data_IF_306959578858
#
_entry.id   IF_306959578858
#
_cell.length_a   1.000
_cell.length_b   1.000
_cell.length_c   1.000
_cell.angle_alpha   90.00
_cell.angle_beta   90.00
_cell.angle_gamma   90.00
#
_symmetry.space_group_name_H-M   'P 1'
#
loop_
_entity.id
_entity.type
_entity.pdbx_description
1 polymer ?
#
# COMPACT_ATOMS: atom_id res chain seq x y z
N UNK A 1 -0.08 -10.42 11.84
CA UNK A 1 -1.11 -9.81 12.76
C UNK A 1 -0.46 -8.15 12.66
N UNK A 2 0.57 -7.76 13.18
CA UNK A 2 0.97 -6.27 13.11
C UNK A 2 1.13 -5.98 11.90
N UNK A 3 1.70 -6.47 10.77
CA UNK A 3 1.42 -5.71 9.34
C UNK A 3 -0.05 -5.79 8.88
N UNK A 4 -0.70 -6.09 9.14
CA UNK A 4 -2.16 -6.56 8.97
C UNK A 4 -2.90 -4.93 9.55
N UNK A 5 -2.56 -4.72 10.58
CA UNK A 5 -3.01 -3.32 11.79
C UNK A 5 -2.31 -2.75 10.97
N UNK A 6 -0.57 -2.46 10.36
CA UNK A 6 -1.17 -0.90 9.53
C UNK A 6 -1.42 -1.34 8.40
N UNK A 7 -1.77 -1.97 7.68
CA UNK A 7 -2.55 -1.38 6.72
C UNK A 7 -4.42 -1.67 6.94
N UNK A 8 -4.85 -1.64 8.28
CA UNK A 8 -6.13 -1.73 8.95
C UNK A 8 -5.75 -0.22 8.85
N UNK A 9 -5.07 0.20 9.84
CA UNK A 9 -4.98 1.70 10.25
C UNK A 9 -4.15 2.97 8.99
N UNK A 10 -4.30 2.26 7.83
CA UNK A 10 -4.33 3.07 6.54
C UNK A 10 -5.63 3.85 6.55
N UNK A 11 -6.86 3.09 6.96
CA UNK A 11 -8.01 2.89 6.17
C UNK A 11 -8.60 3.35 7.44
N UNK A 12 -7.91 3.58 8.61
CA UNK A 12 -8.58 4.58 10.05
C UNK A 12 -9.81 5.37 9.82
N UNK A 13 -9.47 6.72 8.95
CA UNK A 13 -10.21 7.59 9.12
C UNK A 13 -11.26 7.63 7.93
N UNK A 14 -11.14 7.38 6.22
CA UNK A 14 -11.93 7.38 5.47
C UNK A 14 -12.68 6.50 5.04
N UNK A 15 -13.37 5.41 5.92
CA UNK A 15 -14.78 4.83 5.88
C UNK A 15 -15.61 5.63 6.47
N UNK A 16 -15.41 6.80 7.49
CA UNK A 16 -15.86 7.50 7.85
C UNK A 16 -16.24 8.83 7.55
N UNK A 17 -15.67 9.33 5.99
CA UNK A 17 -15.57 10.27 4.97
C UNK A 17 -16.89 11.21 5.05
N UNK A 18 -18.08 10.21 4.80
CA UNK A 18 -19.37 10.70 4.58
C UNK A 18 -19.95 11.30 6.04
N UNK A 19 -19.52 10.74 7.42
CA UNK A 19 -20.02 11.30 8.68
C UNK A 19 -19.47 12.49 9.23
N UNK A 20 -18.29 12.16 8.87
CA UNK A 20 -17.37 13.45 9.27
C UNK A 20 -17.68 14.38 8.58
N UNK A 21 -17.88 14.23 6.94
CA UNK A 21 -18.43 15.82 6.58
C UNK A 21 -19.98 16.19 6.33
N UNK A 22 -20.73 15.00 6.84
CA UNK A 22 -22.14 15.60 7.58
C UNK A 22 -21.92 15.87 9.00
N UNK A 23 -21.05 15.72 9.95
CA UNK A 23 -21.00 16.09 10.97
C UNK A 23 -20.29 17.51 11.56
N UNK A 24 -19.01 17.78 10.95
CA UNK A 24 -18.05 18.86 10.75
C UNK A 24 -18.26 19.57 9.84
N UNK A 25 -19.12 19.31 8.62
CA UNK A 25 -19.06 20.38 7.61
C UNK A 25 -17.50 19.99 6.71
N UNK A 26 -16.86 19.46 6.93
CA UNK A 26 -15.82 19.38 6.19
C UNK A 26 -15.59 18.83 4.61
N UNK A 27 -14.45 19.66 3.89
CA UNK A 27 -14.80 19.23 2.24
C UNK A 27 -13.81 18.36 2.04
N UNK A 28 -14.11 17.27 1.25
CA UNK A 28 -13.68 16.03 0.88
C UNK A 28 -12.40 16.00 0.08
N UNK A 29 -12.10 17.53 -0.08
CA UNK A 29 -10.47 17.88 -0.14
C UNK A 29 -9.82 18.20 1.20
N UNK A 30 -10.61 18.28 2.00
CA UNK A 30 -9.89 18.60 3.40
C UNK A 30 -9.70 17.47 4.01
N UNK A 31 -11.07 16.32 4.11
CA UNK A 31 -10.62 14.68 4.30
C UNK A 31 -9.41 14.09 3.77
N UNK A 32 -9.46 14.36 2.53
CA UNK A 32 -8.20 14.12 1.65
C UNK A 32 -6.81 14.59 1.86
N UNK A 33 -6.24 15.75 2.68
CA UNK A 33 -5.65 16.16 3.14
C UNK A 33 -4.83 15.42 4.52
N UNK A 34 -6.05 14.84 5.38
CA UNK A 34 -5.65 13.64 6.77
C UNK A 34 -5.14 12.59 5.98
N UNK A 35 -5.02 12.34 5.03
CA UNK A 35 -4.72 11.18 3.69
C UNK A 35 -3.53 11.60 3.66
N UNK A 36 -2.95 13.17 3.27
CA UNK A 36 -1.78 13.31 2.64
C UNK A 36 -0.71 13.28 4.29
N UNK A 37 -1.56 13.82 4.98
CA UNK A 37 -0.70 13.97 6.41
C UNK A 37 0.06 12.40 6.62
N UNK A 38 -0.85 11.56 6.70
CA UNK A 38 -0.39 10.44 7.02
C UNK A 38 0.48 9.57 6.52
N UNK A 39 0.61 9.53 4.90
CA UNK A 39 1.09 8.93 4.19
C UNK A 39 2.95 9.96 3.93
N UNK A 40 2.49 11.26 3.75
CA UNK A 40 3.73 12.13 3.82
C UNK A 40 4.36 11.56 5.10
N UNK A 41 3.82 11.51 6.13
CA UNK A 41 4.94 10.98 7.69
C UNK A 41 5.34 10.09 7.68
N UNK A 42 4.29 9.14 7.24
CA UNK A 42 4.61 7.64 6.89
C UNK A 42 5.88 7.55 6.26
N UNK A 43 5.72 8.03 4.59
CA UNK A 43 6.64 8.02 3.74
C UNK A 43 8.45 8.55 4.12
N UNK A 44 8.35 9.63 4.66
CA UNK A 44 9.22 9.98 5.20
C UNK A 44 9.91 9.89 6.29
N UNK A 45 9.19 8.88 7.07
CA UNK A 45 9.36 8.42 8.81
C UNK A 45 10.12 7.15 8.20
N UNK A 46 9.44 6.16 6.96
CA UNK A 46 9.56 5.03 6.64
C UNK A 46 11.58 4.86 5.97
N UNK A 47 12.01 6.43 5.91
CA UNK A 47 13.49 6.15 5.14
C UNK A 47 14.23 6.49 6.62
N UNK A 48 13.80 6.80 7.62
CA UNK A 48 14.46 7.29 9.11
C UNK A 48 14.42 5.99 9.90
N UNK A 49 13.20 5.45 9.74
CA UNK A 49 13.20 3.98 10.22
C UNK A 49 14.23 3.31 10.42
N UNK A 50 14.54 2.61 9.11
CA UNK A 50 16.10 1.29 9.14
C UNK A 50 16.96 1.91 9.89
N UNK A 51 17.58 3.17 10.05
CA UNK A 51 18.62 3.69 10.74
C UNK A 51 17.90 3.29 12.80
N UNK A 52 16.72 3.53 12.80
CA UNK A 52 16.33 3.48 14.09
C UNK A 52 16.27 1.40 14.70
N UNK A 53 15.65 1.01 13.39
CA UNK A 53 15.17 -0.55 13.72
C UNK A 53 16.74 -1.57 13.60
N UNK A 54 18.10 -0.75 12.93
CA UNK A 54 18.92 -1.22 12.94
C UNK A 54 19.75 -0.91 14.35
N UNK A 55 19.61 0.59 15.18
CA UNK A 55 20.14 0.53 16.51
C UNK A 55 19.21 -0.13 17.63
N UNK A 56 17.84 -0.47 17.75
CA UNK A 56 17.18 -0.46 18.92
C UNK A 56 16.48 -1.62 18.83
N UNK A 57 16.45 -2.82 17.40
CA UNK A 57 15.91 -3.36 16.61
C UNK A 57 14.48 -3.86 16.74
N UNK A 58 14.12 -4.41 15.72
CA UNK A 58 12.28 -4.12 15.36
C UNK A 58 11.58 -4.52 16.02
N UNK A 59 11.76 -5.16 17.49
CA UNK A 59 11.06 -5.60 18.24
C UNK A 59 10.24 -4.14 19.06
N UNK A 60 11.38 -3.86 19.31
CA UNK A 60 10.48 -2.06 20.16
C UNK A 60 10.46 -1.33 19.33
N UNK A 61 10.47 -1.01 18.37
CA UNK A 61 9.99 -0.35 16.91
C UNK A 61 8.50 -0.76 16.69
N UNK A 62 8.41 -1.94 16.43
CA UNK A 62 7.19 -2.57 16.54
C UNK A 62 5.81 -1.89 17.50
N UNK A 63 7.01 -2.22 19.13
CA UNK A 63 6.05 -2.01 20.02
C UNK A 63 5.54 -0.47 19.98
N UNK A 64 6.48 0.56 19.43
CA UNK A 64 6.23 2.02 19.31
C UNK A 64 5.19 1.93 18.34
N UNK A 65 5.38 1.57 17.82
CA UNK A 65 4.12 1.21 16.50
C UNK A 65 2.90 1.34 16.79
N UNK A 66 3.12 0.26 17.18
CA UNK A 66 1.51 0.26 18.08
C UNK A 66 1.06 1.05 19.09
N UNK A 67 1.89 1.86 20.25
CA UNK A 67 1.50 2.60 20.97
C UNK A 67 0.73 3.80 19.98
N UNK A 68 1.70 4.36 18.85
CA UNK A 68 1.64 5.30 18.08
C UNK A 68 -0.17 4.82 17.48
N UNK A 69 -0.41 3.82 16.77
CA UNK A 69 -2.15 3.52 16.29
C UNK A 69 -2.87 3.58 17.12
N UNK A 70 -2.35 2.84 19.05
CA UNK A 70 -3.60 3.32 19.78
C UNK A 70 -3.83 5.04 20.02
N UNK A 71 -2.89 5.44 19.86
CA UNK A 71 -2.72 7.26 20.44
C UNK A 71 -3.86 7.60 19.35
N UNK A 72 -3.28 7.13 18.36
CA UNK A 72 -3.90 7.69 16.91
C UNK A 72 -5.56 7.47 16.88
N UNK A 73 -5.93 6.92 17.40
CA UNK A 73 -7.10 6.09 17.34
C UNK A 73 -7.98 6.84 18.20
N UNK A 74 -7.49 6.65 20.10
CA UNK A 74 -7.61 7.70 20.82
C UNK A 74 -8.18 9.05 20.41
N UNK A 75 -7.19 9.50 20.07
CA UNK A 75 -7.21 11.27 19.41
C UNK A 75 -8.02 11.05 18.37
N UNK A 76 -8.45 10.23 17.07
CA UNK A 76 -9.40 10.20 16.45
C UNK A 76 -10.52 10.57 16.89
N UNK A 77 -10.83 9.48 18.25
CA UNK A 77 -12.10 9.24 19.28
C UNK A 77 -12.48 10.38 19.91
N UNK A 78 -11.68 11.50 20.32
CA UNK A 78 -11.85 12.79 20.95
C UNK A 78 -11.77 13.83 20.15
N UNK A 79 -11.52 14.03 19.09
CA UNK A 79 -11.38 15.23 18.02
C UNK A 79 -12.53 15.53 17.59
N UNK A 80 -12.72 17.13 17.88
CA UNK A 80 -13.61 17.73 18.32
C UNK A 80 -13.67 19.09 16.90
N UNK A 81 -12.60 19.13 16.34
CA UNK A 81 -12.49 19.93 14.99
C UNK A 81 -10.82 19.16 14.11
N UNK A 82 -11.14 19.72 13.08
CA UNK A 82 -9.72 19.24 11.93
C UNK A 82 -8.14 19.12 12.64
N UNK A 83 -7.66 19.76 13.53
CA UNK A 83 -6.70 19.74 13.74
C UNK A 83 -6.96 18.62 15.05
N UNK A 84 -7.25 18.45 15.76
CA UNK A 84 -7.99 16.51 16.02
C UNK A 84 -7.64 15.78 15.48
N UNK A 85 -8.40 15.63 14.14
CA UNK A 85 -8.12 14.62 13.32
C UNK A 85 -6.50 14.71 12.34
N UNK A 86 -6.01 15.73 12.35
CA UNK A 86 -4.21 16.42 11.59
C UNK A 86 -3.65 15.45 12.79
N UNK A 87 -4.18 15.52 13.69
CA UNK A 87 -3.12 14.89 14.64
C UNK A 87 -2.95 13.25 14.94
N UNK A 88 -4.44 13.04 14.44
CA UNK A 88 -4.98 11.61 14.71
C UNK A 88 -3.99 11.16 13.35
N UNK A 89 -4.38 11.88 12.00
CA UNK A 89 -3.60 11.42 10.80
C UNK A 89 -1.88 11.19 11.26
N UNK A 90 -1.24 12.18 11.95
CA UNK A 90 0.10 12.45 11.75
C UNK A 90 0.40 11.31 13.01
N UNK A 91 0.21 10.82 13.96
CA UNK A 91 -0.07 10.06 15.34
C UNK A 91 -0.06 8.45 14.32
N UNK A 92 -0.83 8.66 13.49
CA UNK A 92 -0.72 6.63 12.11
C UNK A 92 0.00 6.94 11.47
N UNK A 93 0.30 8.06 10.70
CA UNK A 93 1.41 8.19 9.87
C UNK A 93 3.02 7.44 10.83
N UNK A 94 3.14 7.92 11.68
CA UNK A 94 4.10 7.81 12.54
C UNK A 94 3.86 6.38 12.81
N UNK A 95 3.21 5.97 13.32
CA UNK A 95 2.72 4.63 13.70
C UNK A 95 3.14 3.39 12.41
N UNK A 96 2.73 3.93 11.31
CA UNK A 96 3.00 2.86 10.39
C UNK A 96 4.42 3.06 9.63
N UNK A 97 5.05 4.30 9.47
CA UNK A 97 6.57 4.28 9.02
C UNK A 97 7.28 2.89 9.08
N UNK A 98 7.32 2.94 10.60
CA UNK A 98 8.85 1.75 10.67
C UNK A 98 8.10 0.05 10.25
N UNK A 99 6.88 -0.54 9.53
CA UNK A 99 6.52 -1.64 9.88
C UNK A 99 7.28 -2.21 8.69
N UNK A 100 7.66 -1.36 7.10
CA UNK A 100 8.74 -2.37 6.06
C UNK A 100 9.60 -2.75 6.63
N UNK A 101 10.70 -1.22 6.85
CA UNK A 101 12.05 -1.64 7.95
C UNK A 101 11.88 -2.81 8.83
N UNK A 102 11.08 -3.01 9.62
CA UNK A 102 10.96 -3.84 10.94
C UNK A 102 10.54 -5.06 10.51
N UNK A 103 9.70 -5.09 9.78
CA UNK A 103 8.90 -6.49 9.12
C UNK A 103 10.21 -7.60 8.63
N UNK A 104 10.61 -6.70 7.20
CA UNK A 104 11.53 -7.11 6.65
C UNK A 104 12.39 -8.01 7.30
N UNK A 105 13.21 -6.65 8.42
CA UNK A 105 14.60 -6.83 9.42
C UNK A 105 14.13 -8.52 9.95
N UNK A 106 12.69 -8.57 10.58
CA UNK A 106 12.78 -10.20 10.73
C UNK A 106 12.59 -11.07 9.77
N UNK A 107 11.48 -10.62 8.71
CA UNK A 107 11.41 -11.83 8.12
C UNK A 107 12.51 -12.62 7.99
N UNK A 108 13.79 -11.74 7.57
CA UNK A 108 15.01 -11.82 7.16
C UNK A 108 16.18 -12.48 7.98
N UNK A 109 15.67 -12.16 8.77
CA UNK A 109 16.98 -12.69 10.57
C UNK A 109 15.74 -14.44 10.54
N UNK A 110 14.80 -14.65 10.82
CA UNK A 110 13.95 -15.41 11.25
C UNK A 110 13.36 -16.42 9.82
N UNK A 111 13.74 -16.52 8.92
CA UNK A 111 12.53 -17.36 7.88
C UNK A 111 13.96 -17.99 7.32
N UNK A 112 13.78 -19.29 7.03
CA UNK A 112 15.08 -20.04 5.95
C UNK A 112 14.90 -19.63 4.35
N UNK A 113 16.00 -19.04 4.20
CA UNK A 113 16.06 -18.34 2.09
C UNK A 113 15.05 -19.65 1.35
N UNK A 114 14.84 -20.09 1.63
CA UNK A 114 14.07 -21.41 0.84
C UNK A 114 12.37 -20.89 1.08
N UNK A 115 12.14 -20.58 2.21
CA UNK A 115 11.04 -20.50 2.85
C UNK A 115 10.69 -18.61 2.67
N UNK A 116 11.41 -17.77 2.84
CA UNK A 116 11.00 -16.64 2.47
C UNK A 116 10.03 -16.08 1.47
N UNK A 117 10.07 -16.71 0.32
CA UNK A 117 9.29 -15.68 -0.47
C UNK A 117 7.59 -16.56 -0.15
N UNK A 118 7.41 -17.30 0.54
CA UNK A 118 5.61 -17.93 0.52
C UNK A 118 5.82 -17.27 2.10
N UNK A 119 6.91 -16.81 3.22
CA UNK A 119 6.94 -15.52 4.14
C UNK A 119 6.34 -13.89 3.40
N UNK A 120 6.94 -13.78 2.46
CA UNK A 120 6.48 -12.51 1.84
C UNK A 120 5.37 -12.84 1.41
N UNK A 121 5.05 -13.60 0.63
CA UNK A 121 3.14 -14.06 0.06
C UNK A 121 2.19 -13.78 1.43
N UNK A 122 2.87 -14.24 2.44
CA UNK A 122 1.93 -14.28 3.81
C UNK A 122 1.96 -13.51 4.00
N UNK A 123 2.83 -12.29 3.90
CA UNK A 123 2.82 -10.75 4.80
C UNK A 123 1.73 -9.39 3.28
N UNK A 124 2.08 -10.00 2.45
CA UNK A 124 1.52 -9.27 1.45
C UNK A 124 -0.11 -9.58 2.23
N UNK A 125 -0.20 -10.69 1.98
CA UNK A 125 -1.83 -11.24 2.09
C UNK A 125 -2.23 -10.96 3.57
N UNK A 126 -1.66 -10.18 4.56
CA UNK A 126 -2.08 -10.14 5.79
C UNK A 126 -2.55 -8.33 5.68
N UNK A 127 -1.40 -7.32 4.88
CA UNK A 127 -1.66 -6.54 4.41
C UNK A 127 -3.12 -6.29 4.05
N UNK A 128 -3.50 -6.97 2.90
CA UNK A 128 -4.60 -6.73 1.76
C UNK A 128 -6.14 -6.99 3.30
N UNK A 129 -5.50 -7.94 3.75
CA UNK A 129 -7.19 -8.32 4.94
C UNK A 129 -7.24 -7.12 5.87
N UNK A 130 -5.86 -7.03 6.13
CA UNK A 130 -6.10 -5.20 6.96
C UNK A 130 -6.49 -4.22 6.23
N UNK A 131 -6.75 -4.20 5.21
CA UNK A 131 -7.60 -2.75 4.26
C UNK A 131 -8.85 -3.54 4.28
N UNK A 132 -9.08 -4.86 3.98
CA UNK A 132 -10.54 -5.37 3.75
C UNK A 132 -11.35 -4.78 4.98
N UNK A 133 -10.69 -5.26 6.08
CA UNK A 133 -11.06 -5.59 7.28
C UNK A 133 -11.44 -3.80 7.64
N UNK A 134 -10.73 -3.18 7.44
CA UNK A 134 -11.01 -1.78 8.19
C UNK A 134 -12.29 -1.44 7.72
N UNK A 135 -12.64 -1.33 7.10
CA UNK A 135 -14.20 -0.29 6.52
C UNK A 135 -15.36 -1.37 6.84
N UNK A 136 -15.12 -2.42 7.05
CA UNK A 136 -16.10 -3.29 7.69
C UNK A 136 -16.48 -3.30 8.96
N UNK A 137 -15.13 -3.17 10.01
CA UNK A 137 -15.17 -2.87 11.10
C UNK A 137 -15.72 -1.40 11.78
N UNK A 138 -14.95 -0.50 11.21
CA UNK A 138 -15.43 1.10 11.26
C UNK A 138 -16.55 1.50 11.28
N UNK A 139 -17.30 0.93 10.09
CA UNK A 139 -18.56 1.49 9.48
C UNK A 139 -19.36 0.54 10.12
N UNK A 140 -19.63 -0.73 10.72
CA UNK A 140 -20.18 -1.63 11.14
C UNK A 140 -20.48 -1.39 12.81
N UNK A 141 -19.19 -1.28 13.33
CA UNK A 141 -19.03 -0.27 14.97
C UNK A 141 -20.05 0.46 14.97
N UNK A 142 -19.76 1.95 14.32
CA UNK A 142 -20.75 3.04 13.91
C UNK A 142 -21.42 2.49 14.18
N UNK A 143 -22.20 1.53 13.06
CA UNK A 143 -23.81 1.76 12.89
C UNK A 143 -24.39 0.97 13.48
N UNK A 144 -23.46 0.07 14.29
CA UNK A 144 -24.17 -0.85 15.57
C UNK A 144 -23.93 -0.31 16.61
N UNK A 145 -23.41 0.97 17.28
CA UNK A 145 -23.42 1.63 18.66
C UNK A 145 -24.39 3.38 18.18
N UNK A 146 -24.52 3.93 16.83
CA UNK A 146 -24.74 5.17 16.39
C UNK A 146 -23.76 6.39 16.93
N UNK A 147 -22.85 5.65 16.77
CA UNK A 147 -21.44 6.75 17.12
C UNK A 147 -20.31 6.22 16.59
N UNK A 148 -18.96 7.05 15.47
CA UNK A 148 -17.94 6.30 15.06
C UNK A 148 -17.01 6.61 15.80
N UNK A 149 -17.11 7.47 17.13
CA UNK A 149 -16.17 7.82 18.23
C UNK A 149 -15.66 6.46 19.01
N UNK A 150 -16.79 5.22 19.05
CA UNK A 150 -16.33 3.77 19.24
C UNK A 150 -15.79 3.03 18.36
N UNK A 151 -16.03 3.02 17.09
CA UNK A 151 -15.26 2.18 16.11
C UNK A 151 -13.78 2.85 16.29
N UNK A 152 -13.36 4.24 16.75
CA UNK A 152 -12.17 4.56 17.31
C UNK A 152 -11.16 4.54 18.23
N UNK A 153 -12.26 3.89 19.55
CA UNK A 153 -11.92 2.61 19.94
C UNK A 153 -11.85 1.75 19.89
N UNK A 154 -12.45 1.16 19.82
CA UNK A 154 -12.38 -0.49 18.87
C UNK A 154 -10.86 -0.79 18.37
N UNK A 155 -10.70 0.25 17.26
CA UNK A 155 -9.13 0.62 16.70
C UNK A 155 -8.08 0.71 17.59
N UNK A 156 -8.69 1.44 18.52
CA UNK A 156 -7.22 1.54 20.12
C UNK A 156 -7.17 0.24 20.66
N UNK A 157 -8.42 -0.09 20.76
CA UNK A 157 -8.17 -1.87 21.80
C UNK A 157 -7.55 -2.58 20.97
N UNK A 158 -8.16 -2.83 19.94
CA UNK A 158 -7.03 -3.21 18.58
C UNK A 158 -5.94 -3.32 18.53
N UNK A 159 -5.00 -2.37 18.54
CA UNK A 159 -4.00 -1.68 18.63
C UNK A 159 -3.03 -1.98 20.01
N UNK A 160 -3.86 -1.84 21.05
CA UNK A 160 -3.76 -2.82 22.32
C UNK A 160 -3.16 -4.21 22.40
N UNK A 161 -4.47 -4.39 21.93
CA UNK A 161 -4.15 -6.20 22.04
C UNK A 161 -2.87 -6.93 20.99
N UNK A 162 -2.89 -6.38 19.79
CA UNK A 162 -1.81 -6.45 19.19
C UNK A 162 -0.47 -6.74 19.41
N UNK A 163 -0.06 -4.97 20.39
CA UNK A 163 1.33 -5.04 21.37
C UNK A 163 0.90 -6.13 22.32
N UNK A 164 -0.11 -6.11 23.04
CA UNK A 164 -0.03 -7.19 24.47
C UNK A 164 0.60 -8.74 23.43
N UNK A 165 -0.29 -8.94 22.54
CA UNK A 165 0.17 -10.52 21.54
C UNK A 165 1.89 -9.90 21.46
N UNK A 166 2.32 -8.87 20.62
CA UNK A 166 3.61 -8.69 20.27
C UNK A 166 4.73 -8.51 21.91
N UNK A 167 3.96 -8.29 22.87
CA UNK A 167 5.05 -8.57 23.49
C UNK A 167 5.34 -9.92 24.22
N UNK A 168 3.81 -10.51 24.71
CA UNK A 168 4.19 -12.25 24.86
C UNK A 168 4.45 -12.97 23.86
N UNK A 169 5.14 -12.58 22.62
CA UNK A 169 5.89 -13.07 22.01
C UNK A 169 7.02 -12.55 21.29
N UNK A 170 7.54 -11.61 22.25
CA UNK A 170 8.60 -10.44 22.41
C UNK A 170 9.83 -11.69 21.85
N UNK A 171 10.35 -12.89 22.60
CA UNK A 171 11.39 -13.97 22.57
C UNK A 171 11.30 -14.41 21.18
N UNK A 172 10.00 -14.63 20.27
CA UNK A 172 10.53 -14.88 18.85
C UNK A 172 10.65 -13.97 17.84
N UNK A 173 10.66 -12.30 18.61
CA UNK A 173 10.86 -11.50 17.83
C UNK A 173 12.42 -10.52 17.86
N UNK A 174 12.85 -10.85 18.91
CA UNK A 174 13.96 -10.30 19.32
C UNK A 174 15.03 -11.05 18.47
N UNK A 175 16.42 -10.27 18.50
CA UNK A 175 17.29 -10.98 17.80
C UNK A 175 17.48 -12.06 18.55
N UNK A 176 18.49 -13.14 18.19
CA UNK A 176 18.85 -13.92 18.90
C UNK A 176 19.95 -13.41 19.09
N UNK A 177 21.13 -13.61 20.80
CA UNK A 177 22.16 -13.45 20.68
C UNK A 177 23.36 -14.32 19.75
N UNK A 178 23.74 -13.25 18.88
CA UNK A 178 24.62 -13.98 17.43
C UNK A 178 25.76 -14.26 18.55
N UNK A 179 25.95 -15.90 18.19
CA UNK A 179 26.75 -16.17 18.90
C UNK A 179 27.80 -15.87 17.46
N UNK A 180 28.97 -14.63 17.50
CA UNK A 180 29.73 -14.45 17.00
C UNK A 180 29.84 -13.89 15.43
N UNK A 181 29.73 -12.88 15.12
CA UNK A 181 30.19 -12.14 13.94
C UNK A 181 30.97 -12.95 14.02
N UNK A 182 31.55 -13.65 12.51
CA UNK A 182 32.38 -14.58 12.14
C UNK A 182 32.97 -13.24 11.18
N UNK A 183 34.03 -12.92 11.79
CA UNK A 183 35.17 -11.94 11.48
C UNK A 183 35.58 -12.68 9.87
N UNK A 184 35.08 -12.00 8.75
CA UNK A 184 35.78 -12.77 7.26
C UNK A 184 37.08 -12.89 7.83
N UNK A 185 38.01 -14.13 7.25
CA UNK A 185 39.28 -13.91 7.81
C UNK A 185 39.58 -12.77 6.75
N UNK A 186 40.10 -11.71 6.87
CA UNK A 186 41.62 -11.12 6.13
C UNK A 186 42.31 -11.74 5.60
N UNK A 187 41.94 -12.54 4.96
CA UNK A 187 43.07 -13.46 4.10
C UNK A 187 42.90 -13.90 2.70
N UNK A 188 42.01 -13.38 2.14
CA UNK A 188 41.85 -13.82 0.35
C UNK A 188 42.43 -12.92 -0.30
N UNK A 189 43.16 -13.21 -1.18
CA UNK A 189 44.34 -11.95 -2.30
C UNK A 189 43.44 -11.25 -3.03
N UNK A 190 43.14 -9.96 -2.91
CA UNK A 190 42.11 -9.12 -3.46
C UNK A 190 42.42 -9.83 -5.25
N UNK A 191 41.17 -10.18 -5.55
CA UNK A 191 40.87 -10.17 -7.33
C UNK A 191 40.72 -8.67 -8.29
N UNK A 192 41.34 -8.91 -9.10
CA UNK A 192 41.84 -8.22 -10.12
C UNK A 192 40.66 -6.42 -9.67
N UNK A 193 41.07 -5.22 -9.69
CA UNK A 193 39.84 -4.35 -9.99
C UNK A 193 38.69 -4.40 -10.27
N UNK A 194 37.81 -4.44 -9.24
CA UNK A 194 36.34 -4.00 -9.81
C UNK A 194 36.51 -2.68 -9.88
N UNK A 195 35.57 -2.07 -10.89
CA UNK A 195 35.93 -0.58 -10.94
C UNK A 195 34.66 0.16 -9.43
N UNK A 196 35.71 1.18 -9.48
CA UNK A 196 35.35 2.03 -7.99
C UNK A 196 33.94 1.89 -8.11
N UNK A 197 33.14 1.57 -6.78
CA UNK A 197 31.56 1.59 -6.61
C UNK A 197 31.04 2.64 -7.61
N UNK A 198 30.16 2.83 -8.47
CA UNK A 198 29.14 3.71 -9.04
C UNK A 198 28.59 4.43 -7.95
N UNK A 199 28.28 6.08 -8.26
CA UNK A 199 27.95 6.50 -7.11
C UNK A 199 26.65 5.91 -6.01
N UNK A 200 26.37 5.51 -5.06
CA UNK A 200 25.04 4.86 -4.94
C UNK A 200 23.71 5.58 -5.10
N UNK A 201 23.70 6.52 -5.71
CA UNK A 201 22.30 7.30 -6.22
C UNK A 201 22.49 7.26 -8.41
N UNK A 202 23.83 6.49 -8.75
CA UNK A 202 23.56 6.68 -10.16
C UNK A 202 22.71 5.67 -10.53
N UNK A 203 22.06 4.59 -9.88
CA UNK A 203 20.58 4.47 -10.49
C UNK A 203 19.43 5.19 -10.47
N UNK A 204 19.60 6.75 -9.57
CA UNK A 204 18.50 7.57 -10.16
C UNK A 204 18.45 8.09 -11.47
N UNK A 205 19.42 7.90 -12.23
CA UNK A 205 19.34 8.14 -13.46
C UNK A 205 19.00 7.71 -14.66
N UNK A 206 18.49 6.20 -14.13
CA UNK A 206 17.89 5.40 -14.93
C UNK A 206 16.56 5.59 -15.42
N UNK A 207 16.22 5.37 -16.70
CA UNK A 207 14.68 6.38 -16.87
C UNK A 207 13.67 5.25 -16.58
N UNK A 208 14.02 3.87 -16.63
CA UNK A 208 13.52 2.43 -16.03
C UNK A 208 13.07 2.85 -14.82
N UNK A 209 14.04 3.25 -13.76
CA UNK A 209 13.82 3.56 -12.58
C UNK A 209 12.18 4.57 -12.00
N UNK A 210 12.31 5.80 -12.57
CA UNK A 210 11.33 6.42 -12.72
C UNK A 210 10.14 6.35 -13.41
N UNK A 211 9.76 5.65 -14.06
CA UNK A 211 9.13 5.02 -15.10
C UNK A 211 8.02 3.76 -14.22
N UNK A 212 9.09 2.90 -13.79
CA UNK A 212 8.12 2.30 -12.69
C UNK A 212 8.25 2.19 -11.05
N UNK A 213 8.37 4.03 -11.04
CA UNK A 213 7.36 5.03 -9.81
C UNK A 213 7.00 5.41 -10.30
N UNK A 214 6.80 5.85 -11.45
CA UNK A 214 4.99 6.77 -12.09
C UNK A 214 4.24 5.41 -12.33
N UNK A 215 4.34 3.78 -12.98
CA UNK A 215 3.71 3.07 -12.71
C UNK A 215 3.11 2.62 -11.37
N UNK A 216 3.92 2.88 -9.74
CA UNK A 216 3.00 2.60 -8.71
C UNK A 216 2.45 3.64 -8.39
N UNK A 217 3.12 5.24 -8.91
CA UNK A 217 2.24 6.64 -8.52
C UNK A 217 0.74 6.26 -9.00
N UNK A 218 0.71 5.99 -10.24
CA UNK A 218 -0.69 6.33 -11.05
C UNK A 218 -1.33 5.01 -10.81
N UNK A 219 -0.87 3.93 -10.58
CA UNK A 219 -1.86 2.27 -9.75
C UNK A 219 -1.99 2.97 -8.43
N UNK A 220 -1.37 3.47 -7.64
CA UNK A 220 -1.76 3.95 -6.04
C UNK A 220 -3.07 5.34 -5.80
N UNK A 221 -2.49 5.95 -7.14
CA UNK A 221 -3.83 7.11 -7.60
C UNK A 221 -5.03 6.60 -7.77
N UNK A 222 -5.20 5.34 -8.26
CA UNK A 222 -6.52 4.84 -8.56
C UNK A 222 -6.93 4.32 -7.17
N UNK A 223 -6.02 3.17 -6.43
CA UNK A 223 -6.45 2.80 -5.17
C UNK A 223 -7.05 3.85 -3.99
N UNK A 224 -6.40 5.09 -4.21
CA UNK A 224 -6.20 5.92 -2.96
C UNK A 224 -7.96 6.77 -3.44
N UNK A 225 -8.11 6.77 -4.93
CA UNK A 225 -9.68 7.02 -5.09
C UNK A 225 -10.59 5.99 -4.68
N UNK A 226 -10.14 4.41 -4.58
CA UNK A 226 -11.18 3.62 -4.01
C UNK A 226 -11.13 3.81 -2.52
N UNK A 227 -10.33 3.51 -1.86
CA UNK A 227 -10.16 3.32 -0.58
C UNK A 227 -10.78 4.32 0.22
N UNK A 228 -10.24 5.62 -0.24
CA UNK A 228 -10.61 7.07 0.32
C UNK A 228 -12.30 7.48 0.35
N UNK A 229 -12.33 7.55 -1.19
CA UNK A 229 -13.51 7.81 -1.88
C UNK A 229 -14.90 7.25 -2.62
N UNK A 230 -14.54 6.00 -2.66
CA UNK A 230 -15.46 5.18 -3.19
C UNK A 230 -17.14 4.97 -2.73
N UNK A 231 -16.84 5.70 -0.94
CA UNK A 231 -18.01 5.52 -0.30
C UNK A 231 -18.60 7.03 -0.08
N UNK A 232 -18.39 7.97 -0.28
CA UNK A 232 -18.78 9.32 -0.35
C UNK A 232 -19.24 9.27 -1.75
N UNK A 233 -18.68 8.96 -2.92
CA UNK A 233 -18.94 9.01 -4.68
C UNK A 233 -20.52 7.74 -4.43
N UNK A 234 -19.88 5.97 -4.19
CA UNK A 234 -21.56 5.69 -4.38
C UNK A 234 -22.66 5.90 -3.47
N UNK A 235 -22.24 6.58 -1.98
CA UNK A 235 -22.97 7.30 -1.17
C UNK A 235 -24.31 8.57 -2.41
N UNK A 236 -23.40 9.17 -2.67
CA UNK A 236 -24.09 10.33 -3.39
C UNK A 236 -24.98 9.83 -4.74
N UNK A 237 -24.50 8.94 -5.62
CA UNK A 237 -25.18 8.09 -6.71
C UNK A 237 -26.24 7.35 -6.31
N UNK A 238 -26.19 6.59 -5.22
CA UNK A 238 -27.12 5.79 -4.77
C UNK A 238 -27.86 5.87 -3.56
N UNK A 239 -27.71 6.69 -2.77
CA UNK A 239 -28.32 6.76 -1.15
C UNK A 239 -28.24 5.78 -0.29
N UNK A 240 -26.95 5.29 -0.64
CA UNK A 240 -27.00 3.78 0.43
C UNK A 240 -26.28 4.07 1.57
N UNK A 241 -26.84 3.19 2.17
CA UNK A 241 -26.41 3.12 3.81
C UNK A 241 -25.07 2.37 3.94
N UNK A 242 -24.28 3.45 5.17
CA UNK A 242 -22.49 3.21 5.51
C UNK A 242 -22.20 1.70 5.08
N UNK A 243 -23.07 0.79 5.69
CA UNK A 243 -22.31 -0.15 5.94
C UNK A 243 -22.40 -1.21 4.64
N UNK A 244 -23.63 -0.98 3.66
CA UNK A 244 -23.18 -1.08 1.91
C UNK A 244 -22.13 -0.53 1.48
N UNK A 245 -21.95 0.75 1.47
CA UNK A 245 -20.57 1.18 1.40
C UNK A 245 -19.02 0.71 1.56
N UNK A 246 -18.92 0.68 2.91
CA UNK A 246 -17.83 -0.09 3.19
C UNK A 246 -18.01 -1.74 2.70
N UNK A 247 -18.99 -2.55 2.70
CA UNK A 247 -19.18 -3.80 1.85
C UNK A 247 -18.19 -3.57 0.28
N UNK A 248 -19.01 -2.57 -0.31
CA UNK A 248 -17.92 -2.14 -1.47
C UNK A 248 -16.23 -2.01 -1.47
N UNK A 249 -15.95 -1.46 -0.87
CA UNK A 249 -14.47 -1.40 -0.52
C UNK A 249 -13.89 -2.62 0.34
N UNK A 250 -14.04 -3.29 1.03
CA UNK A 250 -13.94 -4.60 1.65
C UNK A 250 -13.98 -5.37 0.23
N UNK A 251 -14.94 -5.40 -0.49
CA UNK A 251 -15.46 -6.73 -1.58
C UNK A 251 -14.03 -6.30 -2.56
N UNK A 252 -13.66 -5.17 -3.22
CA UNK A 252 -12.76 -4.56 -3.72
C UNK A 252 -11.20 -5.14 -3.05
N UNK A 253 -11.00 -5.06 -2.11
CA UNK A 253 -9.84 -5.42 -2.05
C UNK A 253 -9.68 -6.87 -1.05
N UNK A 254 -10.66 -7.63 -0.53
CA UNK A 254 -11.04 -9.25 -1.10
C UNK A 254 -10.46 -9.48 -2.38
N UNK A 255 -11.20 -8.94 -3.44
CA UNK A 255 -11.06 -9.09 -4.78
C UNK A 255 -10.00 -9.59 -4.97
N UNK A 256 -9.03 -8.15 -5.11
CA UNK A 256 -7.71 -7.76 -5.39
C UNK A 256 -7.11 -9.13 -5.29
N UNK A 257 -6.64 -9.16 -3.56
CA UNK A 257 -6.35 -10.14 -2.72
C UNK A 257 -6.48 -11.22 -3.48
N UNK A 258 -7.60 -12.09 -3.37
CA UNK A 258 -8.02 -13.03 -4.75
C UNK A 258 -7.28 -13.21 -5.93
N UNK A 259 -7.50 -11.81 -7.10
CA UNK A 259 -6.49 -11.66 -7.99
C UNK A 259 -5.28 -11.39 -8.04
N UNK A 260 -4.49 -11.25 -7.11
CA UNK A 260 -2.75 -11.33 -6.35
C UNK A 260 -2.57 -12.69 -6.55
N UNK A 261 -3.47 -13.88 -5.40
CA UNK A 261 -2.68 -15.20 -6.14
C UNK A 261 -3.11 -15.30 -7.58
N UNK A 262 -4.28 -15.46 -8.01
CA UNK A 262 -4.33 -15.86 -9.27
C UNK A 262 -3.17 -15.62 -10.26
N UNK A 263 -2.69 -13.98 -9.96
CA UNK A 263 -1.73 -13.15 -10.87
C UNK A 263 -0.21 -14.05 -10.67
N UNK A 264 -0.35 -14.49 -9.50
CA UNK A 264 1.16 -15.41 -9.56
C UNK A 264 0.95 -16.58 -9.97
N UNK A 265 -0.14 -17.03 -10.21
CA UNK A 265 -0.31 -18.34 -11.69
C UNK A 265 0.38 -17.84 -13.26
N UNK A 266 -0.64 -16.70 -13.59
CA UNK A 266 -0.28 -16.78 -14.63
C UNK A 266 0.80 -15.36 -15.27
N UNK A 267 1.72 -15.09 -14.11
CA UNK A 267 2.80 -14.89 -14.12
C UNK A 267 3.84 -16.33 -14.95
N UNK A 268 3.58 -17.34 -14.45
CA UNK A 268 4.72 -18.52 -15.27
C UNK A 268 4.55 -19.02 -15.82
N UNK A 269 3.24 -18.46 -16.18
CA UNK A 269 2.21 -19.10 -18.15
C UNK A 269 2.56 -17.86 -18.75
N UNK A 270 2.86 -16.94 -18.51
CA UNK A 270 2.79 -15.44 -19.66
C UNK A 270 4.25 -14.82 -19.58
N UNK A 271 4.94 -14.67 -20.94
CA UNK A 271 6.44 -14.45 -20.85
C UNK A 271 6.17 -12.64 -21.12
N UNK A 272 4.95 -12.07 -21.56
CA UNK A 272 4.80 -10.80 -21.62
C UNK A 272 4.19 -9.98 -20.29
N UNK A 273 4.69 -9.92 -19.60
CA UNK A 273 4.57 -8.92 -18.40
C UNK A 273 3.22 -7.59 -18.73
N UNK A 274 3.81 -7.03 -19.16
CA UNK A 274 3.51 -5.66 -19.72
C UNK A 274 2.03 -5.85 -20.52
N UNK A 275 1.55 -6.93 -21.10
CA UNK A 275 0.70 -7.51 -21.27
C UNK A 275 -0.48 -7.85 -20.31
N UNK A 276 0.01 -8.59 -19.23
CA UNK A 276 -1.05 -9.10 -18.18
C UNK A 276 -1.41 -7.82 -17.88
N UNK A 277 -0.37 -6.82 -17.36
CA UNK A 277 -0.29 -5.74 -16.42
C UNK A 277 -1.92 -4.70 -17.35
N UNK A 278 -1.64 -4.36 -18.74
CA UNK A 278 -2.42 -4.12 -19.89
C UNK A 278 -4.11 -4.79 -19.61
N UNK A 279 -4.27 -5.83 -19.90
CA UNK A 279 -5.29 -6.49 -19.88
C UNK A 279 -6.13 -6.60 -18.39
N UNK A 280 -5.18 -6.94 -17.34
CA UNK A 280 -5.69 -6.67 -16.18
C UNK A 280 -6.25 -5.21 -15.86
N UNK A 281 -5.33 -4.18 -15.54
CA UNK A 281 -5.75 -2.86 -15.33
C UNK A 281 -6.82 -2.33 -16.22
N UNK A 282 -6.31 -2.16 -17.76
CA UNK A 282 -7.50 -1.87 -18.48
C UNK A 282 -8.98 -2.12 -18.42
N UNK A 283 -8.64 -3.82 -18.25
CA UNK A 283 -10.51 -4.16 -17.57
C UNK A 283 -10.82 -3.58 -16.42
N UNK A 284 -9.85 -3.06 -15.35
CA UNK A 284 -10.33 -2.63 -14.47
C UNK A 284 -11.03 -1.39 -14.42
N UNK A 285 -10.19 -0.12 -15.06
CA UNK A 285 -10.21 0.54 -15.37
C UNK A 285 -12.07 0.97 -16.35
N UNK A 286 -12.51 0.09 -17.77
CA UNK A 286 -13.28 -0.06 -17.69
C UNK A 286 -14.47 -0.45 -16.76
N UNK A 287 -14.41 -1.09 -16.14
CA UNK A 287 -15.20 -1.86 -15.00
C UNK A 287 -15.51 -0.39 -13.94
N UNK A 288 -14.73 -0.12 -13.57
CA UNK A 288 -14.63 1.47 -12.65
C UNK A 288 -15.72 2.28 -13.46
N UNK A 289 -15.56 2.90 -14.79
CA UNK A 289 -16.33 3.99 -15.48
C UNK A 289 -17.44 3.48 -15.58
N UNK A 290 -17.88 1.84 -15.74
CA UNK A 290 -19.29 1.36 -15.83
C UNK A 290 -19.65 1.23 -14.22
N UNK A 291 -19.28 1.17 -13.58
CA UNK A 291 -19.85 1.34 -12.10
C UNK A 291 -20.01 2.38 -11.49
N UNK A 292 -19.16 3.29 -12.02
CA UNK A 292 -19.56 5.20 -11.94
C UNK A 292 -20.30 5.62 -12.48
N UNK A 293 -20.86 4.99 -13.90
CA UNK A 293 -21.68 6.01 -14.57
C UNK A 293 -22.92 6.71 -14.52
N UNK A 294 -23.59 6.10 -13.19
CA UNK A 294 -24.83 5.83 -12.62
C UNK A 294 -26.40 5.30 -13.30
N UNK A 295 -26.03 4.54 -14.42
CA UNK A 295 -26.58 3.60 -15.46
C UNK A 295 -27.15 2.59 -14.64
N UNK A 296 -26.32 2.24 -14.06
CA UNK A 296 -26.49 0.58 -13.27
C UNK A 296 -27.35 0.61 -11.66
N UNK A 297 -28.19 -0.32 -11.10
CA UNK A 297 -28.43 -0.79 -10.12
C UNK A 297 -27.22 -0.88 -9.36
N UNK A 298 -27.49 -0.09 -7.89
CA UNK A 298 -26.16 -0.24 -6.81
C UNK A 298 -25.26 -1.64 -6.64
N UNK A 299 -26.29 -2.65 -6.54
CA UNK A 299 -25.47 -3.89 -6.49
C UNK A 299 -24.55 -4.08 -7.77
N UNK A 300 -24.87 -3.82 -8.63
CA UNK A 300 -24.28 -4.39 -10.13
C UNK A 300 -23.29 -3.40 -9.79
N UNK A 301 -23.23 -2.25 -9.26
CA UNK A 301 -22.04 -1.33 -9.28
C UNK A 301 -21.35 -1.77 -8.39
N UNK A 302 -22.03 -2.07 -7.64
CA UNK A 302 -20.74 -2.97 -6.35
C UNK A 302 -19.98 -3.83 -6.94
N UNK A 303 -20.80 -4.72 -7.32
CA UNK A 303 -20.02 -5.76 -8.20
C UNK A 303 -19.03 -5.75 -8.86
N UNK A 304 -19.10 -5.00 -10.13
CA UNK A 304 -18.24 -3.82 -11.11
C UNK A 304 -16.82 -3.28 -9.91
N UNK A 305 -17.44 -2.89 -9.00
CA UNK A 305 -15.62 -2.79 -8.17
C UNK A 305 -15.54 -3.58 -7.79
N UNK A 306 -15.83 -4.46 -7.44
CA UNK A 306 -15.04 -6.13 -6.75
C UNK A 306 -14.21 -6.33 -7.89
N UNK A 307 -14.92 -6.55 -8.94
CA UNK A 307 -14.52 -6.99 -10.22
C UNK A 307 -13.01 -6.29 -10.62
N UNK A 308 -13.04 -4.90 -10.70
CA UNK A 308 -11.90 -4.13 -10.49
C UNK A 308 -11.06 -4.63 -10.13
N UNK A 309 -11.33 -4.74 -8.56
CA UNK A 309 -10.53 -4.79 -7.43
C UNK A 309 -9.59 -6.44 -8.38
N UNK A 310 -10.28 -7.22 -8.55
CA UNK A 310 -9.71 -8.70 -8.91
C UNK A 310 -8.85 -8.60 -10.08
N UNK A 311 -8.97 -7.79 -11.36
CA UNK A 311 -7.89 -6.80 -12.22
C UNK A 311 -6.91 -6.39 -11.63
N UNK A 312 -6.94 -5.30 -10.72
CA UNK A 312 -5.90 -4.79 -10.16
C UNK A 312 -4.83 -5.60 -9.15
N UNK A 313 -5.61 -6.30 -8.72
CA UNK A 313 -4.80 -7.48 -8.25
C UNK A 313 -4.14 -8.49 -8.73
N UNK A 314 -4.43 -8.99 -10.07
CA UNK A 314 -4.07 -10.13 -11.58
C UNK A 314 -2.94 -9.54 -11.48
N UNK A 315 -2.75 -8.05 -11.47
CA UNK A 315 -1.39 -7.28 -12.42
C UNK A 315 -0.57 -7.04 -11.10
N UNK A 316 -0.98 -7.58 -10.15
CA UNK A 316 0.62 -6.99 -8.84
C UNK A 316 1.64 -8.17 -9.86
N UNK A 317 1.90 -9.42 -9.53
CA UNK A 317 2.57 -10.25 -9.86
C UNK A 317 3.40 -9.87 -10.88
N UNK A 318 2.62 -9.92 -11.99
CA UNK A 318 3.49 -9.32 -13.02
C UNK A 318 4.32 -8.10 -13.23
N UNK A 319 3.77 -6.58 -12.46
CA UNK A 319 3.90 -5.66 -11.96
C UNK A 319 5.64 -6.06 -10.97
N UNK A 320 5.26 -6.63 -9.93
CA UNK A 320 6.49 -6.79 -9.01
C UNK A 320 8.14 -7.85 -10.01
N UNK A 321 7.27 -8.49 -11.22
CA UNK A 321 8.46 -9.34 -11.51
C UNK A 321 8.90 -8.27 -12.72
N UNK A 322 8.43 -7.29 -13.44
CA UNK A 322 8.69 -6.31 -14.71
C UNK A 322 9.59 -5.21 -13.75
N UNK A 323 9.33 -4.67 -12.60
CA UNK A 323 10.46 -4.27 -11.89
C UNK A 323 11.68 -4.67 -11.27
N UNK A 324 11.72 -6.26 -11.55
CA UNK A 324 12.56 -7.02 -10.93
C UNK A 324 13.48 -6.73 -12.40
N UNK A 325 13.31 -7.12 -13.24
CA UNK A 325 13.76 -7.34 -14.20
C UNK A 325 14.20 -5.85 -14.91
N UNK A 326 13.71 -4.59 -14.76
CA UNK A 326 13.99 -3.83 -15.01
C UNK A 326 15.29 -2.80 -14.00
N UNK A 327 15.45 -3.38 -12.71
CA UNK A 327 16.54 -3.26 -11.79
C UNK A 327 17.95 -3.31 -12.58
N UNK A 328 19.06 -2.59 -12.17
CA UNK A 328 20.09 -3.17 -12.61
C UNK A 328 20.87 -4.27 -11.21
N UNK A 329 22.06 -5.10 -11.66
CA UNK A 329 22.29 -5.86 -10.97
C UNK A 329 23.45 -5.17 -9.72
N UNK A 330 23.22 -5.71 -8.35
CA UNK A 330 23.58 -5.45 -7.30
C UNK A 330 23.06 -3.71 -6.67
N UNK A 331 21.91 -3.24 -7.18
CA UNK A 331 20.94 -2.44 -6.95
C UNK A 331 19.54 -2.64 -6.46
N UNK A 332 19.28 -3.77 -6.66
CA UNK A 332 17.66 -3.95 -6.74
C UNK A 332 17.22 -3.44 -5.12
N UNK A 333 17.78 -3.41 -4.30
CA UNK A 333 16.95 -3.01 -2.82
C UNK A 333 17.00 -1.37 -3.20
N UNK A 334 17.71 -1.11 -3.82
CA UNK A 334 17.68 0.37 -3.59
C UNK A 334 16.72 1.11 -4.80
N UNK A 335 16.55 0.53 -5.79
CA UNK A 335 15.60 0.59 -6.60
C UNK A 335 14.44 0.33 -6.33
N UNK A 336 14.51 -0.50 -5.62
CA UNK A 336 13.01 -1.34 -5.16
C UNK A 336 12.12 0.07 -3.85
N UNK A 337 13.11 0.43 -3.06
CA UNK A 337 12.99 1.68 -2.05
C UNK A 337 12.36 2.69 -2.65
N UNK A 338 12.64 2.94 -4.00
CA UNK A 338 12.53 4.41 -4.66
C UNK A 338 11.34 4.36 -5.62
N UNK A 339 11.15 2.40 -6.39
CA UNK A 339 9.69 2.49 -6.45
C UNK A 339 8.76 2.45 -6.29
N UNK A 340 8.86 2.13 -4.98
CA UNK A 340 7.50 1.67 -4.11
C UNK A 340 7.52 3.26 -2.62
N UNK A 341 8.29 3.86 -3.05
CA UNK A 341 7.62 5.57 -2.54
C UNK A 341 6.85 5.79 -3.90
N UNK A 342 6.83 5.67 -4.61
CA UNK A 342 5.48 5.95 -5.41
C UNK A 342 3.90 5.89 -5.02
N UNK A 343 4.23 4.83 -4.05
CA UNK A 343 3.14 4.33 -3.35
C UNK A 343 2.34 5.73 -2.21
N UNK A 344 3.36 5.91 -1.49
CA UNK A 344 3.60 7.18 0.01
C UNK A 344 2.97 8.10 -1.41
N UNK A 345 3.96 8.67 -1.82
CA UNK A 345 3.74 9.68 -2.79
C UNK A 345 2.00 9.74 -3.74
N UNK A 346 1.78 8.72 -4.27
CA UNK A 346 0.26 8.36 -4.96
C UNK A 346 -0.25 8.42 -4.22
N UNK A 347 -0.72 7.90 -3.05
CA UNK A 347 -1.61 8.52 -1.48
C UNK A 347 -1.73 9.75 -1.24
N UNK A 348 -0.48 10.32 -0.90
CA UNK A 348 -0.28 11.70 -0.27
C UNK A 348 -0.99 13.13 -1.46
N UNK A 349 -0.71 12.44 -2.80
CA UNK A 349 -1.58 13.49 -3.94
C UNK A 349 -2.36 13.03 -4.34
N UNK A 350 -2.62 11.68 -4.59
CA UNK A 350 -4.20 11.70 -5.33
C UNK A 350 -5.16 11.92 -4.25
N UNK A 351 -5.43 11.94 -2.83
CA UNK A 351 -6.15 11.85 -1.78
C UNK A 351 -6.55 13.12 -1.76
N UNK A 352 -6.14 14.89 -1.69
CA UNK A 352 -6.66 15.78 -2.11
C UNK A 352 -7.40 16.44 -3.30
N UNK A 353 -6.58 15.53 -4.35
CA UNK A 353 -7.20 15.72 -5.84
C UNK A 353 -8.31 15.06 -5.94
N UNK A 354 -8.48 13.73 -5.61
CA UNK A 354 -9.96 13.37 -5.69
C UNK A 354 -11.14 13.65 -4.42
N UNK A 355 -10.64 14.21 -3.58
CA UNK A 355 -11.74 15.03 -2.44
C UNK A 355 -12.26 15.97 -3.27
N UNK A 356 -11.24 17.02 -3.84
CA UNK A 356 -11.39 18.02 -4.65
C UNK A 356 -12.71 18.14 -6.33
N UNK A 357 -12.43 16.90 -6.78
CA UNK A 357 -12.87 16.65 -7.84
C UNK A 357 -14.15 16.27 -7.36
N UNK A 358 -14.49 15.38 -6.14
CA UNK A 358 -15.14 15.33 -5.68
C UNK A 358 -16.70 15.98 -4.90
N UNK A 359 -15.89 17.20 -4.61
CA UNK A 359 -16.69 18.58 -4.18
C UNK A 359 -17.00 18.87 -4.83
N UNK A 360 -16.21 19.12 -6.44
CA UNK A 360 -16.28 20.26 -7.26
C UNK A 360 -17.18 19.53 -8.85
N UNK A 361 -16.45 18.28 -9.29
CA UNK A 361 -17.22 17.03 -10.39
C UNK A 361 -17.89 16.30 -10.27
N UNK A 362 -18.78 16.10 -8.63
CA UNK A 362 -19.95 15.04 -8.65
C UNK A 362 -19.04 13.74 -8.87
N UNK A 363 -19.66 12.76 -8.55
CA UNK A 363 -19.50 10.87 -8.26
C UNK A 363 -18.72 10.61 -9.10
N UNK A 364 -19.16 10.61 -10.35
CA UNK A 364 -18.45 10.31 -11.19
C UNK A 364 -17.06 10.74 -12.09
N UNK A 365 -16.73 11.85 -11.58
CA UNK A 365 -15.38 12.20 -11.15
C UNK A 365 -14.48 11.39 -10.94
N UNK A 366 -15.03 11.10 -9.83
CA UNK A 366 -13.65 10.05 -9.20
C UNK A 366 -13.63 8.60 -10.30
N UNK A 367 -14.30 8.16 -10.59
CA UNK A 367 -14.50 7.24 -11.35
C UNK A 367 -13.37 6.87 -12.47
N UNK A 368 -13.82 8.11 -13.18
CA UNK A 368 -13.24 8.67 -14.42
C UNK A 368 -12.09 9.01 -14.45
N UNK A 369 -11.24 9.85 -13.43
CA UNK A 369 -10.18 9.60 -12.30
C UNK A 369 -9.17 8.46 -12.47
N UNK A 370 -9.76 7.39 -11.57
CA UNK A 370 -9.05 6.31 -11.15
C UNK A 370 -9.11 5.58 -12.29
N UNK A 371 -9.96 5.29 -13.21
CA UNK A 371 -9.29 4.66 -14.66
C UNK A 371 -8.70 5.63 -15.46
N UNK A 372 -8.51 7.24 -15.77
CA UNK A 372 -7.46 7.11 -16.62
C UNK A 372 -6.44 6.97 -15.55
N UNK A 373 -6.35 7.29 -14.38
CA UNK A 373 -4.67 6.96 -13.39
C UNK A 373 -4.10 5.57 -13.53
N UNK A 374 -5.25 4.53 -13.75
CA UNK A 374 -5.08 2.99 -14.38
C UNK A 374 -4.19 2.83 -15.49
N UNK A 375 -5.08 4.05 -16.57
CA UNK A 375 -4.11 3.59 -18.01
C UNK A 375 -2.83 4.17 -17.98
N UNK A 376 -2.87 5.55 -17.18
CA UNK A 376 -1.56 6.21 -17.41
C UNK A 376 -0.26 5.05 -16.54
N UNK A 377 -0.78 4.05 -15.66
CA UNK A 377 0.04 3.02 -14.79
C UNK A 377 0.63 2.30 -16.24
N UNK A 378 -0.80 1.81 -16.80
CA UNK A 378 -0.83 0.54 -18.32
C UNK A 378 0.54 1.16 -19.24
N UNK A 379 0.29 2.54 -19.41
CA UNK A 379 0.92 3.38 -20.35
C UNK A 379 2.89 3.49 -19.66
N UNK A 380 2.63 3.35 -18.67
CA UNK A 380 4.17 3.36 -18.01
C UNK A 380 4.77 1.88 -17.96
N UNK A 381 4.00 1.05 -17.52
CA UNK A 381 4.03 -0.60 -17.80
C UNK A 381 4.25 -0.79 -19.20
N UNK A 382 3.91 0.12 -20.17
CA UNK A 382 4.21 -0.88 -21.52
C UNK A 382 5.36 -0.21 -22.19
N UNK A 383 5.47 0.94 -21.54
CA UNK A 383 6.97 1.78 -22.05
C UNK A 383 8.11 0.79 -21.10
N UNK A 384 8.13 0.44 -20.11
CA UNK A 384 9.09 -0.55 -19.78
C UNK A 384 9.22 -1.76 -19.89
N UNK A 385 8.13 -2.74 -20.63
CA UNK A 385 8.34 -3.64 -21.22
C UNK A 385 8.95 -3.33 -22.83
N UNK A 386 8.17 -2.47 -23.66
CA UNK A 386 9.15 -2.02 -24.97
C UNK A 386 10.49 -2.29 -24.59
N UNK A 387 11.22 -1.26 -23.63
CA UNK A 387 12.89 -1.04 -23.88
C UNK A 387 13.07 -2.36 -23.23
N UNK A 388 12.60 -3.07 -22.43
CA UNK A 388 13.22 -4.70 -21.72
C UNK A 388 13.21 -5.57 -22.73
N UNK A 389 12.42 -5.57 -24.09
CA UNK A 389 12.65 -6.07 -25.16
C UNK A 389 13.50 -5.58 -26.13
N UNK A 390 13.70 -4.47 -26.23
CA UNK A 390 14.66 -3.95 -27.44
C UNK A 390 16.33 -3.89 -26.38
N UNK A 391 16.61 -3.92 -25.27
CA UNK A 391 18.11 -4.56 -24.64
C UNK A 391 17.97 -5.75 -25.68
N UNK A 392 19.94 -5.49 -26.09
CA UNK A 392 20.35 -6.49 -26.47
C UNK A 392 20.75 -7.54 -25.54
N UNK A 393 20.90 -8.96 -25.84
CA UNK A 393 20.97 -10.09 -25.35
C UNK A 393 22.23 -9.71 -24.48
N UNK A 394 22.49 -10.03 -23.30
CA UNK A 394 23.62 -9.72 -22.38
C UNK A 394 24.41 -10.99 -23.30
N UNK A 395 25.77 -10.19 -24.14
CA UNK A 395 26.64 -11.07 -24.52
C UNK A 395 26.62 -12.60 -23.16
N UNK A 396 26.32 -13.46 -23.40
CA UNK A 396 26.89 -14.64 -22.80
C UNK A 396 28.31 -14.80 -23.36
N UNK A 397 29.54 -14.58 -22.27
CA UNK A 397 30.99 -14.30 -22.73
C UNK A 397 31.23 -16.25 -23.00
N UNK A 398 31.74 -16.35 -24.36
CA UNK A 398 31.57 -17.84 -24.85
C UNK A 398 32.89 -18.30 -23.66
N UNK A 399 32.89 -18.80 -23.27
CA UNK A 399 33.86 -19.48 -22.41
C UNK A 399 34.21 -20.49 -23.62
N UNK A 400 35.58 -20.47 -23.70
CA UNK A 400 36.50 -21.27 -24.56
C UNK A 400 37.41 -21.60 -23.33
#
# INVERSE_FOLDING_TARGET
MAHGTSHFFHLLLPPLFPLLAAEHGFSYAQLGLLVTVFFVISGVGQALAGFVVDRVGAWPVLMGAMGSFALAAVAAAGAQDYAGFMLAAALAGVGNAPFHPADFSILNQRVSPSRLGHAFSVHGISGNLGWAAAPLVIAGVAAATGSWRWSMLVCASWACAVAALLWWRSAALRPKPSSVVRSVPTGTPAAPHEPAPASALDFLRLPSVWVCFSFFFWSTCSLAAVQSFLGPAMGRLYEEPLGWLALMITGYMVASAVGMVMGGFVVKSSPRLERNIALAMGMSAALLLLAGSGWLPALLSGLLVALAGLGTGLAGPSRDMLIRKAAPPGATGRVYGTVYSGLDVGFAVAAPVFGWLLDHGGSSSLFVGAALALCLGVASATWVGKRLHQAPPLATGSAS
#
